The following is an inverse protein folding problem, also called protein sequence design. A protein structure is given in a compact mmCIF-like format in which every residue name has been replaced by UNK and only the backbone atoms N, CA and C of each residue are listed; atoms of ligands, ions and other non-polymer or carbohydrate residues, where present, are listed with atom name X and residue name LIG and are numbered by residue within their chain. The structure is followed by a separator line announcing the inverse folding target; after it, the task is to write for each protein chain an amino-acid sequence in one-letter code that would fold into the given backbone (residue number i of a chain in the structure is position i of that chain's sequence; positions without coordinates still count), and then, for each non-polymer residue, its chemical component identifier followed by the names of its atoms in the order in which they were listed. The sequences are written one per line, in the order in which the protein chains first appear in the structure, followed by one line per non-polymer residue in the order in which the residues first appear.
data_IF_111777200825
#
_entry.id   IF_111777200825
#
_cell.length_a   1.000
_cell.length_b   1.000
_cell.length_c   1.000
_cell.angle_alpha   90.00
_cell.angle_beta   90.00
_cell.angle_gamma   90.00
#
_symmetry.space_group_name_H-M   'P 1'
#
loop_
_entity.id
_entity.type
_entity.pdbx_description
1 polymer ?
#
# COMPACT_ATOMS: atom_id res chain seq x y z
N UNK A 1 -21.57 -24.38 -22.93
CA UNK A 1 -21.59 -23.46 -22.10
C UNK A 1 -20.64 -22.60 -21.22
N UNK A 2 -20.61 -21.77 -21.61
CA UNK A 2 -19.09 -21.40 -20.57
C UNK A 2 -19.54 -21.19 -18.93
N UNK A 3 -18.93 -22.23 -17.91
CA UNK A 3 -19.23 -22.39 -16.72
C UNK A 3 -19.45 -21.06 -15.99
N UNK A 4 -20.43 -21.33 -15.21
CA UNK A 4 -20.41 -19.70 -14.11
C UNK A 4 -18.80 -19.28 -13.62
N UNK A 5 -18.68 -18.26 -13.16
CA UNK A 5 -17.67 -18.16 -12.67
C UNK A 5 -16.19 -18.64 -13.58
N UNK A 6 -16.11 -19.14 -13.99
CA UNK A 6 -14.71 -19.84 -14.97
C UNK A 6 -13.73 -18.94 -15.28
N UNK A 7 -13.75 -17.74 -15.02
CA UNK A 7 -12.69 -16.72 -15.10
C UNK A 7 -11.90 -16.59 -13.84
N UNK A 8 -12.53 -16.53 -12.85
CA UNK A 8 -12.16 -16.36 -11.18
C UNK A 8 -11.95 -17.83 -11.08
N UNK A 9 -12.07 -19.02 -11.00
CA UNK A 9 -11.47 -20.29 -11.33
C UNK A 9 -10.41 -20.19 -11.93
N UNK A 10 -9.82 -20.14 -12.79
CA UNK A 10 -8.71 -19.14 -13.50
C UNK A 10 -8.04 -18.86 -12.72
N UNK A 11 -7.94 -17.40 -12.17
CA UNK A 11 -7.10 -16.54 -11.07
C UNK A 11 -6.71 -17.63 -9.98
N UNK A 12 -7.77 -18.42 -9.38
CA UNK A 12 -7.60 -18.82 -8.26
C UNK A 12 -6.08 -20.37 -8.43
N UNK A 13 -6.31 -21.02 -9.62
CA UNK A 13 -5.78 -21.77 -10.49
C UNK A 13 -4.18 -21.14 -10.39
N UNK A 14 -4.18 -19.75 -10.98
CA UNK A 14 -3.04 -18.92 -10.92
C UNK A 14 -2.57 -18.71 -9.45
N UNK A 15 -3.19 -18.70 -8.98
CA UNK A 15 -2.36 -18.02 -7.37
C UNK A 15 -2.27 -19.27 -6.65
N UNK A 16 -2.85 -20.39 -6.66
CA UNK A 16 -2.41 -21.90 -5.88
C UNK A 16 -1.61 -22.54 -6.81
N UNK A 17 -1.07 -22.28 -7.75
CA UNK A 17 -0.06 -22.88 -8.57
C UNK A 17 0.86 -22.11 -8.58
N UNK A 18 1.23 -20.76 -7.95
CA UNK A 18 2.48 -19.84 -8.28
C UNK A 18 2.25 -18.87 -9.49
N UNK A 19 1.59 -18.92 -10.43
CA UNK A 19 1.69 -18.54 -12.09
C UNK A 19 1.82 -16.89 -11.55
N UNK A 20 2.36 -15.96 -11.83
CA UNK A 20 2.65 -14.86 -11.82
C UNK A 20 3.05 -13.80 -12.88
N UNK A 21 3.14 -12.66 -13.15
CA UNK A 21 3.38 -11.46 -13.91
C UNK A 21 3.12 -12.26 -15.32
N UNK A 22 3.58 -11.85 -16.54
CA UNK A 22 3.44 -12.42 -18.04
C UNK A 22 3.17 -13.76 -18.19
N UNK A 23 3.47 -14.13 -17.19
CA UNK A 23 3.31 -16.11 -17.42
C UNK A 23 1.74 -16.18 -16.99
N UNK A 24 1.40 -15.57 -16.22
CA UNK A 24 -0.55 -15.31 -15.15
C UNK A 24 -1.09 -15.09 -16.98
N UNK A 25 -0.87 -13.95 -16.86
CA UNK A 25 -1.45 -13.07 -18.26
C UNK A 25 -1.57 -13.98 -19.27
N UNK A 26 -0.87 -14.61 -19.99
CA UNK A 26 -0.81 -15.58 -20.96
C UNK A 26 -1.45 -16.77 -20.63
N UNK A 27 -1.59 -17.54 -19.32
CA UNK A 27 -2.41 -18.46 -18.82
C UNK A 27 -3.77 -17.92 -18.76
N UNK A 28 -4.54 -16.96 -18.38
CA UNK A 28 -5.61 -16.88 -18.74
C UNK A 28 -6.13 -16.31 -19.76
N UNK A 29 -5.44 -15.83 -20.42
CA UNK A 29 -5.83 -15.48 -21.83
C UNK A 29 -6.17 -17.14 -22.93
N UNK A 30 -5.23 -17.95 -22.51
CA UNK A 30 -5.17 -19.37 -23.41
C UNK A 30 -6.18 -19.89 -22.98
N UNK A 31 -6.20 -19.70 -21.03
CA UNK A 31 -7.17 -20.70 -20.86
C UNK A 31 -8.71 -20.39 -20.97
N UNK A 32 -8.72 -19.17 -21.04
CA UNK A 32 -10.42 -18.43 -20.98
C UNK A 32 -10.82 -19.10 -22.11
N UNK A 33 -12.52 -19.31 -21.60
CA UNK A 33 -13.26 -20.69 -22.23
C UNK A 33 -14.02 -20.01 -23.79
N UNK A 34 -13.71 -18.35 -23.46
CA UNK A 34 -13.89 -17.96 -25.47
C UNK A 34 -12.27 -17.91 -26.72
N UNK A 35 -11.22 -18.86 -25.73
CA UNK A 35 -10.17 -18.78 -26.51
C UNK A 35 -9.74 -20.34 -26.57
N UNK A 36 -10.52 -21.72 -26.09
CA UNK A 36 -10.15 -23.07 -26.40
C UNK A 36 -9.85 -23.53 -27.64
N UNK A 37 -10.74 -22.52 -28.66
CA UNK A 37 -11.12 -23.67 -30.08
C UNK A 37 -9.78 -22.17 -30.75
N UNK A 38 -9.23 -21.35 -30.26
CA UNK A 38 -8.62 -20.54 -31.08
C UNK A 38 -6.71 -21.70 -31.30
N UNK A 39 -6.38 -21.17 -32.40
CA UNK A 39 -5.13 -21.76 -32.68
C UNK A 39 -3.58 -20.89 -31.89
N UNK A 40 -2.96 -21.38 -31.73
CA UNK A 40 -1.84 -20.71 -31.08
C UNK A 40 -1.63 -19.90 -31.12
N UNK A 41 -1.26 -19.72 -32.81
CA UNK A 41 -1.25 -18.46 -33.81
C UNK A 41 -2.16 -17.31 -33.72
N UNK A 42 -3.13 -17.04 -33.28
CA UNK A 42 -4.26 -16.19 -32.65
C UNK A 42 -4.08 -16.03 -31.39
N UNK A 43 -3.40 -17.10 -30.21
CA UNK A 43 -3.94 -16.54 -28.81
C UNK A 43 -2.55 -15.44 -28.47
N UNK A 44 -1.64 -15.77 -29.55
CA UNK A 44 -0.17 -14.99 -28.83
C UNK A 44 -0.38 -13.51 -28.87
N UNK A 45 -1.02 -13.17 -29.82
CA UNK A 45 -1.55 -11.69 -30.03
C UNK A 45 -2.05 -11.21 -28.99
N UNK A 46 -3.24 -12.09 -28.76
CA UNK A 46 -4.34 -11.59 -27.90
C UNK A 46 -3.76 -11.50 -26.49
N UNK A 47 -2.75 -12.36 -26.33
CA UNK A 47 -1.67 -12.14 -25.08
C UNK A 47 -1.01 -11.41 -25.02
N UNK A 48 -0.50 -10.66 -25.86
CA UNK A 48 0.31 -9.45 -26.15
C UNK A 48 1.72 -10.49 -25.50
N UNK A 49 2.11 -11.47 -26.23
CA UNK A 49 3.49 -12.33 -26.11
C UNK A 49 4.19 -11.53 -27.40
N UNK A 50 5.75 -11.52 -27.19
CA UNK A 50 6.84 -10.77 -28.18
C UNK A 50 6.52 -11.36 -29.55
N UNK A 51 6.32 -12.48 -29.40
CA UNK A 51 6.12 -13.54 -30.57
C UNK A 51 5.86 -14.73 -30.66
N UNK A 52 5.12 -15.36 -31.53
CA UNK A 52 4.87 -17.13 -31.74
C UNK A 52 5.96 -17.65 -30.71
N UNK A 53 7.07 -17.79 -30.99
CA UNK A 53 8.11 -18.41 -30.54
C UNK A 53 8.10 -18.25 -28.44
N UNK A 54 7.91 -17.00 -28.68
CA UNK A 54 8.43 -16.59 -27.34
C UNK A 54 7.20 -17.12 -26.27
N UNK A 55 5.75 -16.97 -26.99
CA UNK A 55 4.06 -17.42 -26.66
C UNK A 55 4.84 -19.16 -26.34
N UNK A 56 5.26 -19.79 -27.25
CA UNK A 56 5.51 -21.34 -26.76
C UNK A 56 6.25 -21.28 -25.91
N UNK A 57 7.69 -20.77 -25.51
CA UNK A 57 8.71 -20.75 -24.34
C UNK A 57 8.13 -20.83 -23.46
N UNK A 58 6.70 -19.40 -23.14
CA UNK A 58 5.97 -19.52 -22.08
C UNK A 58 5.05 -20.16 -21.50
N UNK A 59 4.09 -20.98 -22.57
CA UNK A 59 3.28 -21.89 -22.81
C UNK A 59 3.77 -23.47 -21.49
N UNK A 60 5.49 -23.76 -22.08
CA UNK A 60 6.29 -24.60 -21.74
C UNK A 60 6.26 -24.39 -20.79
N UNK A 61 6.98 -22.88 -19.57
CA UNK A 61 6.79 -22.66 -18.26
C UNK A 61 5.87 -22.76 -17.42
N UNK A 62 4.60 -22.41 -18.41
CA UNK A 62 3.14 -22.53 -17.90
C UNK A 62 2.53 -24.12 -17.47
N UNK A 63 2.96 -25.01 -18.44
CA UNK A 63 2.66 -26.61 -18.08
C UNK A 63 3.93 -27.29 -16.93
N UNK A 64 5.03 -26.29 -16.43
CA UNK A 64 6.05 -26.47 -15.55
C UNK A 64 5.49 -26.63 -13.90
N UNK A 65 4.25 -25.50 -14.23
CA UNK A 65 3.58 -25.32 -13.05
C UNK A 65 2.62 -26.77 -12.33
N UNK A 66 2.04 -27.12 -13.45
CA UNK A 66 0.84 -28.37 -12.99
C UNK A 66 1.49 -29.32 -13.21
N UNK A 67 2.71 -29.72 -13.43
CA UNK A 67 3.03 -31.06 -14.02
C UNK A 67 3.08 -32.17 -12.51
N UNK A 68 3.45 -33.17 -13.61
CA UNK A 68 2.65 -34.20 -12.40
C UNK A 68 3.84 -34.66 -11.46
N UNK A 69 4.72 -33.88 -11.23
CA UNK A 69 6.16 -34.03 -10.28
C UNK A 69 5.56 -32.87 -9.65
N UNK A 70 4.75 -32.49 -9.49
CA UNK A 70 4.24 -30.88 -8.36
C UNK A 70 3.16 -31.44 -7.40
N UNK A 71 3.34 -30.91 -5.96
CA UNK A 71 1.84 -31.25 -5.13
C UNK A 71 0.92 -31.09 -5.90
N UNK A 72 -0.01 -31.33 -6.18
CA UNK A 72 -1.36 -32.12 -6.31
C UNK A 72 -1.07 -30.95 -7.98
N UNK A 73 -0.28 -32.01 -8.56
CA UNK A 73 0.02 -31.39 -10.58
C UNK A 73 -0.99 -32.09 -10.79
N UNK A 74 -0.87 -32.23 -12.27
CA UNK A 74 -2.19 -33.08 -13.47
C UNK A 74 -1.07 -34.35 -13.45
N UNK A 75 -1.72 -35.57 -12.91
CA UNK A 75 -1.36 -36.49 -13.08
C UNK A 75 -0.64 -37.05 -14.67
N UNK A 76 -1.51 -36.35 -15.78
CA UNK A 76 -1.33 -36.98 -17.23
C UNK A 76 -0.63 -35.86 -17.65
N UNK A 77 0.07 -35.01 -16.69
CA UNK A 77 0.51 -33.79 -17.52
C UNK A 77 2.22 -33.69 -17.28
N UNK A 78 2.62 -34.99 -18.22
CA UNK A 78 4.40 -35.32 -18.13
C UNK A 78 4.99 -34.27 -19.21
N UNK A 79 5.91 -33.64 -18.94
CA UNK A 79 6.59 -32.85 -19.81
C UNK A 79 7.13 -33.40 -20.25
N UNK A 80 7.60 -34.74 -20.28
CA UNK A 80 8.22 -35.53 -21.74
C UNK A 80 7.65 -36.20 -22.92
N UNK A 81 6.56 -36.03 -22.54
CA UNK A 81 5.41 -37.49 -23.49
C UNK A 81 5.06 -36.83 -24.75
N UNK A 82 5.14 -37.28 -25.77
CA UNK A 82 5.10 -37.32 -27.15
C UNK A 82 3.03 -37.39 -27.57
N UNK A 83 2.38 -37.52 -26.40
CA UNK A 83 0.96 -37.53 -26.23
C UNK A 83 0.03 -36.95 -27.05
N UNK A 84 -1.39 -36.48 -26.83
CA UNK A 84 -2.26 -35.82 -26.85
C UNK A 84 -1.90 -34.36 -26.26
N UNK A 85 -1.91 -33.20 -27.25
CA UNK A 85 -1.06 -31.84 -26.65
C UNK A 85 -1.41 -31.35 -25.29
N UNK A 86 0.00 -30.83 -24.63
CA UNK A 86 -0.43 -30.37 -23.00
C UNK A 86 -1.06 -29.36 -22.88
N UNK A 87 -1.90 -28.56 -23.95
CA UNK A 87 -2.82 -27.66 -23.56
C UNK A 87 -4.13 -28.51 -23.60
N UNK A 88 -5.01 -29.46 -24.33
CA UNK A 88 -5.66 -30.25 -24.17
C UNK A 88 -5.47 -30.78 -22.61
N UNK A 89 -5.10 -31.90 -22.06
CA UNK A 89 -4.45 -32.61 -21.14
C UNK A 89 -5.18 -31.78 -19.56
N UNK A 90 -4.36 -30.48 -20.23
CA UNK A 90 -4.61 -29.48 -18.86
C UNK A 90 -5.41 -28.94 -18.88
N UNK A 91 -6.06 -28.08 -20.20
CA UNK A 91 -7.80 -28.25 -20.18
C UNK A 91 -9.01 -28.61 -19.50
N UNK A 92 -8.65 -30.10 -20.23
CA UNK A 92 -9.72 -31.27 -19.75
C UNK A 92 -9.62 -31.58 -18.30
N UNK A 93 -8.31 -31.95 -17.85
CA UNK A 93 -8.08 -31.49 -16.32
C UNK A 93 -8.80 -30.03 -15.36
N UNK A 94 -8.90 -29.21 -16.40
CA UNK A 94 -9.11 -28.18 -15.11
C UNK A 94 -10.57 -27.88 -15.35
N UNK A 95 -11.66 -28.36 -16.39
CA UNK A 95 -12.46 -28.50 -16.66
C UNK A 95 -13.32 -29.58 -15.51
N UNK A 96 -12.97 -31.05 -16.06
CA UNK A 96 -13.36 -32.37 -15.62
C UNK A 96 -13.28 -32.57 -13.98
N UNK A 97 -11.88 -32.14 -13.69
CA UNK A 97 -11.47 -32.49 -12.34
C UNK A 97 -11.74 -30.97 -11.65
N UNK A 98 -10.43 -30.32 -11.71
CA UNK A 98 -10.19 -28.83 -10.48
C UNK A 98 -11.59 -27.62 -10.24
N UNK A 99 -12.55 -27.56 -11.79
CA UNK A 99 -13.59 -27.06 -11.82
C UNK A 99 -14.48 -27.35 -10.60
N UNK A 100 -14.78 -28.70 -11.38
CA UNK A 100 -15.53 -29.24 -10.20
C UNK A 100 -15.21 -29.71 -8.63
N UNK A 101 -14.16 -29.65 -8.31
CA UNK A 101 -13.44 -29.62 -6.59
C UNK A 101 -13.72 -28.08 -6.32
N UNK A 102 -13.16 -27.28 -7.19
CA UNK A 102 -13.52 -25.44 -6.80
C UNK A 102 -14.95 -25.27 -6.39
N UNK A 103 -15.89 -25.51 -7.24
CA UNK A 103 -17.36 -25.82 -7.12
C UNK A 103 -18.18 -26.30 -6.11
N UNK A 104 -17.63 -27.74 -5.84
CA UNK A 104 -18.62 -28.05 -4.88
C UNK A 104 -17.73 -28.64 -3.30
N UNK A 105 -16.50 -28.44 -3.19
CA UNK A 105 -15.77 -27.71 -2.14
C UNK A 105 -15.33 -26.26 -2.19
N UNK A 106 -16.71 -25.33 -1.76
CA UNK A 106 -15.79 -24.06 -1.02
C UNK A 106 -14.90 -25.06 -0.15
N UNK A 107 -13.85 -25.33 -0.39
CA UNK A 107 -13.12 -24.79 0.79
C UNK A 107 -13.33 -23.41 0.95
N UNK A 108 -13.20 -22.67 2.79
CA UNK A 108 -13.81 -21.65 3.30
C UNK A 108 -12.70 -21.52 2.57
N UNK A 109 -12.76 -20.61 1.47
CA UNK A 109 -13.38 -19.11 0.56
C UNK A 109 -13.93 -18.50 1.35
N UNK A 110 -12.95 -17.94 2.85
CA UNK A 110 -12.95 -17.04 2.62
C UNK A 110 -12.76 -16.32 1.39
N UNK A 111 -14.14 -15.50 0.93
CA UNK A 111 -13.85 -14.31 -0.06
C UNK A 111 -12.61 -13.97 0.17
N UNK A 112 -11.80 -14.41 -1.17
CA UNK A 112 -10.79 -12.90 -0.93
C UNK A 112 -11.19 -12.06 -1.73
N UNK A 113 -12.28 -11.44 -1.65
CA UNK A 113 -12.54 -10.14 -0.42
C UNK A 113 -11.27 -10.36 0.36
N UNK A 114 -10.01 -9.86 -0.12
CA UNK A 114 -9.12 -9.79 0.80
C UNK A 114 -9.56 -9.65 2.24
N UNK A 115 -9.57 -10.57 2.85
CA UNK A 115 -9.88 -9.61 4.66
C UNK A 115 -9.10 -8.94 4.92
N UNK A 116 -7.74 -8.74 4.59
CA UNK A 116 -6.89 -7.75 4.41
C UNK A 116 -7.33 -6.52 3.52
N UNK A 117 -8.17 -5.99 3.20
CA UNK A 117 -8.64 -5.22 2.17
C UNK A 117 -10.25 -4.64 2.74
N UNK A 118 -10.53 -4.92 4.03
CA UNK A 118 -11.90 -4.50 4.32
C UNK A 118 -10.84 -3.00 5.39
N UNK A 119 -11.16 -2.02 5.04
CA UNK A 119 -10.75 -0.47 5.26
C UNK A 119 -12.06 -0.47 6.11
N UNK A 120 -11.44 -0.06 7.30
CA UNK A 120 -12.13 0.36 8.43
C UNK A 120 -12.29 1.55 8.72
N UNK A 121 -13.35 2.17 8.37
CA UNK A 121 -13.81 3.72 8.52
C UNK A 121 -13.37 4.41 9.58
N UNK A 122 -12.67 5.60 10.02
CA UNK A 122 -12.87 6.86 10.97
C UNK A 122 -13.08 7.73 10.73
N UNK A 123 -14.53 8.02 10.69
CA UNK A 123 -15.19 9.29 10.91
C UNK A 123 -14.49 10.24 11.94
N UNK A 124 -13.98 11.42 11.88
CA UNK A 124 -14.81 12.38 9.97
C UNK A 124 -13.93 12.27 9.14
N UNK A 125 -12.64 11.57 9.58
CA UNK A 125 -11.74 11.29 8.70
C UNK A 125 -12.17 11.40 6.91
N UNK A 126 -13.27 9.87 6.23
CA UNK A 126 -13.46 10.05 5.49
C UNK A 126 -14.10 11.14 4.80
N UNK A 127 -15.08 11.74 5.31
CA UNK A 127 -16.25 12.81 5.13
C UNK A 127 -15.21 14.20 4.75
N UNK A 128 -14.43 14.26 5.96
CA UNK A 128 -13.61 15.43 5.63
C UNK A 128 -12.70 15.61 4.29
N UNK A 129 -12.27 14.17 3.96
CA UNK A 129 -11.31 14.16 2.68
C UNK A 129 -12.01 13.98 1.33
N UNK A 130 -13.80 13.31 1.65
CA UNK A 130 -14.61 13.61 0.60
C UNK A 130 -15.16 15.14 0.29
N UNK A 131 -15.21 15.79 1.55
CA UNK A 131 -15.39 17.34 0.86
C UNK A 131 -14.09 18.06 0.72
N UNK A 132 -12.91 17.83 0.78
CA UNK A 132 -11.71 18.12 0.00
C UNK A 132 -11.75 17.88 -1.52
N UNK A 133 -11.75 16.57 -1.89
CA UNK A 133 -11.65 16.07 -3.44
C UNK A 133 -12.52 16.97 -4.04
N UNK A 134 -13.69 17.48 -3.34
CA UNK A 134 -14.78 17.85 -4.49
C UNK A 134 -14.64 19.27 -4.74
N UNK A 135 -12.96 19.97 -4.18
CA UNK A 135 -12.94 21.10 -4.20
C UNK A 135 -11.70 21.94 -5.05
N UNK A 136 -12.23 22.10 -5.77
CA UNK A 136 -11.02 22.77 -7.46
C UNK A 136 -9.44 22.77 -6.88
N UNK A 137 -8.54 22.44 -7.32
CA UNK A 137 -7.16 21.76 -7.15
C UNK A 137 -6.51 21.47 -6.41
N UNK A 138 -7.94 20.72 -5.00
CA UNK A 138 -7.63 20.58 -3.60
C UNK A 138 -6.30 19.41 -3.29
N UNK A 139 -5.66 20.31 -2.49
CA UNK A 139 -4.92 19.14 -1.94
C UNK A 139 -4.77 18.56 -0.19
N UNK A 140 -4.78 17.08 -0.18
CA UNK A 140 -5.23 16.08 0.86
C UNK A 140 -3.40 16.35 1.34
N UNK A 141 -3.56 16.26 2.77
CA UNK A 141 -2.54 15.82 3.23
C UNK A 141 -2.34 14.41 4.44
N UNK A 142 -1.98 13.51 4.34
CA UNK A 142 -2.60 12.76 5.16
C UNK A 142 -0.84 12.44 5.94
N UNK A 143 -0.67 12.93 6.86
CA UNK A 143 0.23 13.06 8.02
C UNK A 143 0.19 12.52 9.43
N UNK A 144 1.07 10.77 9.35
CA UNK A 144 0.72 10.04 9.98
C UNK A 144 1.99 9.39 10.39
N UNK A 145 1.81 8.59 11.81
CA UNK A 145 3.64 7.64 11.42
C UNK A 145 3.18 6.24 11.10
N UNK A 146 4.10 6.06 10.63
CA UNK A 146 4.40 4.22 9.68
C UNK A 146 3.30 3.79 10.35
N UNK A 147 2.67 2.65 9.30
CA UNK A 147 1.52 1.34 9.78
C UNK A 147 0.35 2.06 10.37
N UNK A 148 -0.04 3.10 9.82
CA UNK A 148 -1.16 3.50 10.95
C UNK A 148 -2.87 3.67 9.55
N UNK A 149 -2.11 2.97 8.45
CA UNK A 149 -3.30 3.20 7.87
C UNK A 149 -3.23 4.12 6.23
N UNK A 150 -2.33 4.77 6.24
CA UNK A 150 -1.96 5.85 5.38
C UNK A 150 -2.25 5.44 4.30
N UNK A 151 -1.86 4.53 3.43
CA UNK A 151 -1.96 3.95 1.93
C UNK A 151 -3.28 3.24 2.09
N UNK A 152 -4.33 2.69 2.76
CA UNK A 152 -5.58 1.62 3.07
C UNK A 152 -6.37 2.90 2.92
N UNK A 153 -5.75 4.28 3.49
CA UNK A 153 -7.03 5.38 3.35
C UNK A 153 -7.28 6.18 1.42
N UNK A 154 -5.40 5.99 1.52
CA UNK A 154 -5.59 6.84 0.03
C UNK A 154 -5.84 5.58 -1.26
N UNK A 155 -6.23 4.59 -0.92
CA UNK A 155 -6.85 3.42 -1.68
C UNK A 155 -8.01 3.49 -1.51
N UNK A 156 -9.02 3.69 -0.33
CA UNK A 156 -10.11 4.18 -0.06
C UNK A 156 -10.77 5.25 -0.62
N UNK A 157 -10.11 6.36 -0.79
CA UNK A 157 -10.11 7.91 -1.55
C UNK A 157 -9.93 7.50 -2.76
N UNK A 158 -8.74 6.86 -3.29
CA UNK A 158 -8.75 6.60 -5.03
C UNK A 158 -10.25 6.34 -5.41
N UNK A 159 -10.76 4.66 -4.97
CA UNK A 159 -11.79 3.99 -5.50
C UNK A 159 -13.01 5.04 -5.19
N UNK A 160 -12.67 5.78 -3.86
CA UNK A 160 -14.38 6.99 -4.08
C UNK A 160 -14.54 7.46 -5.07
N UNK A 161 -13.24 8.47 -5.43
CA UNK A 161 -12.83 9.49 -6.26
C UNK A 161 -12.83 9.13 -8.16
N UNK A 162 -13.06 7.64 -8.06
CA UNK A 162 -13.24 6.54 -9.45
C UNK A 162 -14.51 6.23 -9.59
N UNK A 163 -15.61 6.10 -8.14
CA UNK A 163 -17.02 6.07 -7.86
C UNK A 163 -17.98 7.58 -8.60
N UNK A 164 -16.83 8.57 -8.17
CA UNK A 164 -17.45 9.84 -9.00
C UNK A 164 -17.31 10.40 -10.37
N UNK A 165 -16.43 9.68 -11.11
CA UNK A 165 -15.99 9.66 -12.23
C UNK A 165 -15.00 10.50 -12.56
N UNK A 166 -13.91 10.75 -11.65
CA UNK A 166 -12.69 10.74 -11.57
C UNK A 166 -11.72 10.08 -12.45
N UNK A 167 -11.18 11.08 -12.99
CA UNK A 167 -9.42 10.21 -13.66
C UNK A 167 -8.54 9.99 -12.17
N UNK A 168 -8.29 8.76 -11.87
CA UNK A 168 -7.38 8.54 -10.49
C UNK A 168 -6.28 7.41 -11.03
N UNK A 169 -4.79 8.57 -10.26
CA UNK A 169 -3.76 7.62 -10.06
C UNK A 169 -3.16 7.58 -9.22
N UNK A 170 -1.98 6.22 -9.02
CA UNK A 170 -1.97 6.32 -7.89
C UNK A 170 -0.38 5.80 -7.96
N UNK A 171 0.37 6.83 -7.16
CA UNK A 171 2.09 6.96 -7.54
C UNK A 171 2.63 6.16 -6.14
N UNK A 172 3.46 5.08 -5.46
CA UNK A 172 3.93 4.64 -4.63
C UNK A 172 5.48 5.02 -4.98
N UNK A 173 5.69 5.79 -4.50
CA UNK A 173 7.21 6.40 -4.37
C UNK A 173 8.23 5.29 -4.18
N UNK A 174 8.27 4.38 -3.28
CA UNK A 174 8.86 2.99 -2.90
C UNK A 174 9.08 2.01 -4.24
N UNK A 175 8.21 2.24 -4.81
CA UNK A 175 8.52 1.09 -6.25
C UNK A 175 9.89 1.95 -7.17
N UNK A 176 10.13 2.88 -7.29
CA UNK A 176 11.07 3.63 -7.96
C UNK A 176 12.32 3.40 -7.80
N UNK A 177 12.61 2.32 -8.37
CA UNK A 177 14.43 2.50 -8.41
C UNK A 177 15.27 3.65 -8.42
N UNK A 178 16.32 2.68 -7.51
CA UNK A 178 17.13 3.98 -6.96
C UNK A 178 18.26 5.08 -8.39
N UNK A 179 18.33 4.40 -9.23
CA UNK A 179 18.41 4.83 -10.79
C UNK A 179 17.64 5.86 -11.01
N UNK A 180 16.20 6.08 -10.84
CA UNK A 180 15.53 6.89 -10.78
C UNK A 180 15.76 8.33 -10.01
N UNK A 181 16.51 8.52 -8.90
CA UNK A 181 16.33 8.92 -7.99
C UNK A 181 17.89 9.86 -8.19
N UNK A 182 18.61 9.43 -9.46
CA UNK A 182 19.73 9.79 -10.26
C UNK A 182 20.25 10.90 -10.41
N UNK A 183 19.17 12.01 -10.57
CA UNK A 183 18.57 13.12 -11.20
C UNK A 183 16.60 14.06 -10.78
N UNK A 184 17.02 15.15 -10.36
CA UNK A 184 15.71 15.81 -10.79
C UNK A 184 15.00 15.00 -12.40
N UNK A 185 15.58 15.47 -13.32
CA UNK A 185 15.21 15.13 -14.39
C UNK A 185 14.38 13.66 -14.58
N UNK A 186 15.38 13.01 -14.05
CA UNK A 186 15.12 11.39 -14.49
C UNK A 186 14.04 10.73 -13.52
N UNK A 187 14.14 11.81 -12.22
CA UNK A 187 12.48 11.53 -11.17
C UNK A 187 11.60 11.86 -11.59
N UNK A 188 11.42 12.91 -12.28
CA UNK A 188 10.25 14.01 -12.81
C UNK A 188 9.70 13.76 -14.27
N UNK A 189 10.58 13.04 -15.00
CA UNK A 189 10.64 11.90 -15.98
C UNK A 189 9.55 10.55 -15.73
N UNK A 190 10.13 10.10 -14.75
CA UNK A 190 9.66 8.65 -14.48
C UNK A 190 8.25 9.08 -13.91
N UNK A 191 8.33 10.12 -12.60
CA UNK A 191 6.85 10.28 -12.47
C UNK A 191 5.58 10.51 -13.57
N UNK A 192 6.28 11.35 -14.79
CA UNK A 192 5.04 11.85 -15.47
C UNK A 192 4.80 10.84 -16.65
N UNK A 193 6.03 9.57 -16.59
CA UNK A 193 5.64 8.33 -17.28
C UNK A 193 4.67 7.37 -16.80
N UNK A 194 5.05 7.35 -15.45
CA UNK A 194 4.47 6.45 -14.90
C UNK A 194 2.55 7.19 -14.52
N UNK A 195 2.22 8.36 -14.59
CA UNK A 195 1.03 9.51 -14.52
C UNK A 195 0.65 8.87 -16.06
N UNK A 196 1.22 9.16 -16.90
CA UNK A 196 0.54 8.82 -17.90
C UNK A 196 0.11 7.30 -18.49
N UNK A 197 0.88 6.22 -17.70
CA UNK A 197 0.59 4.74 -18.39
C UNK A 197 -0.51 4.64 -17.20
N UNK A 198 -0.94 4.84 -15.99
CA UNK A 198 -2.02 4.62 -14.99
C UNK A 198 -2.94 5.25 -15.49
N UNK A 199 -3.05 6.25 -16.60
CA UNK A 199 -4.40 7.17 -17.20
C UNK A 199 -4.75 6.40 -18.47
N UNK A 200 -3.83 5.37 -18.72
CA UNK A 200 -3.83 4.78 -19.72
C UNK A 200 -3.33 5.31 -21.50
N UNK A 201 -2.41 6.53 -20.83
CA UNK A 201 -2.57 7.58 -22.05
C UNK A 201 -0.98 7.08 -22.66
N UNK A 202 -0.21 7.22 -23.94
CA UNK A 202 0.87 6.89 -24.26
C UNK A 202 2.22 8.22 -23.35
N UNK A 203 3.22 7.81 -23.30
CA UNK A 203 3.85 8.95 -22.57
C UNK A 203 4.58 9.51 -23.66
N UNK A 204 4.54 11.20 -23.94
CA UNK A 204 4.84 11.74 -24.89
C UNK A 204 5.65 12.90 -24.28
N UNK A 205 6.83 12.04 -23.53
CA UNK A 205 7.56 13.47 -22.80
C UNK A 205 8.74 13.95 -24.14
N UNK A 206 9.32 13.27 -25.22
CA UNK A 206 10.01 13.62 -26.00
C UNK A 206 9.42 14.43 -26.52
N UNK A 207 8.47 15.02 -26.94
CA UNK A 207 7.19 16.18 -27.97
C UNK A 207 7.61 17.54 -26.52
N UNK A 208 6.87 17.44 -25.33
CA UNK A 208 6.73 17.81 -24.42
C UNK A 208 7.59 18.57 -23.53
N UNK A 209 8.83 18.05 -23.32
CA UNK A 209 10.01 18.30 -22.68
C UNK A 209 11.26 18.37 -23.21
N UNK A 210 11.44 19.40 -22.44
CA UNK A 210 13.30 20.16 -22.56
C UNK A 210 13.60 21.04 -21.60
N UNK A 211 14.74 20.05 -21.09
CA UNK A 211 15.30 20.68 -20.07
C UNK A 211 16.56 21.08 -20.13
N UNK A 212 16.79 21.24 -21.42
CA UNK A 212 18.06 22.49 -21.16
C UNK A 212 17.56 23.88 -21.59
N UNK A 213 16.40 24.17 -22.18
CA UNK A 213 15.98 25.48 -22.74
C UNK A 213 15.02 25.49 -21.30
N UNK A 214 14.01 25.03 -20.90
CA UNK A 214 12.76 25.10 -19.49
C UNK A 214 13.48 24.58 -18.18
N UNK A 215 14.77 23.26 -18.08
CA UNK A 215 14.46 22.86 -16.96
C UNK A 215 13.74 21.68 -16.89
N UNK A 216 13.44 20.59 -16.05
CA UNK A 216 12.91 19.26 -15.47
C UNK A 216 11.69 19.83 -14.80
N UNK A 217 11.63 20.92 -13.82
CA UNK A 217 10.21 21.57 -13.14
C UNK A 217 9.09 22.24 -13.99
N UNK A 218 9.60 22.79 -15.24
CA UNK A 218 8.69 23.64 -15.96
C UNK A 218 8.15 22.63 -17.05
N UNK A 219 9.21 21.83 -17.42
CA UNK A 219 8.74 20.71 -18.01
C UNK A 219 7.65 20.39 -17.60
N UNK A 220 8.42 19.72 -16.62
CA UNK A 220 7.07 18.20 -15.44
C UNK A 220 5.62 19.10 -15.84
N UNK A 221 5.78 20.58 -15.29
CA UNK A 221 4.33 21.50 -15.13
C UNK A 221 3.87 21.21 -16.67
N UNK A 222 4.19 21.99 -17.31
CA UNK A 222 3.82 21.91 -19.22
C UNK A 222 3.50 20.82 -19.68
N UNK A 223 4.01 19.51 -18.84
CA UNK A 223 3.74 18.01 -19.30
C UNK A 223 2.22 17.69 -18.41
N UNK A 224 2.31 18.07 -17.19
CA UNK A 224 0.89 17.95 -16.96
C UNK A 224 -0.60 18.72 -17.70
N UNK A 225 0.58 20.33 -17.66
CA UNK A 225 -0.50 20.94 -18.36
C UNK A 225 -1.26 20.72 -19.34
N UNK A 226 -0.39 21.06 -19.95
CA UNK A 226 -0.59 20.72 -22.16
C UNK A 226 -1.00 19.75 -22.51
N UNK A 227 -0.22 18.32 -21.84
CA UNK A 227 -0.65 16.99 -22.07
C UNK A 227 -2.08 16.44 -21.13
N UNK A 228 -1.55 15.95 -20.35
CA UNK A 228 -1.94 15.12 -19.56
C UNK A 228 -3.32 15.66 -19.13
N UNK A 229 -3.37 16.88 -18.39
CA UNK A 229 -4.96 17.25 -18.22
C UNK A 229 -6.04 17.69 -19.38
N UNK A 230 -5.11 18.06 -20.59
CA UNK A 230 -5.87 18.44 -22.04
C UNK A 230 -6.61 16.87 -22.22
N UNK A 231 -5.99 16.00 -22.17
CA UNK A 231 -6.53 14.46 -22.41
C UNK A 231 -7.64 14.34 -21.61
N UNK A 232 -7.62 14.07 -20.50
CA UNK A 232 -8.91 13.87 -19.57
C UNK A 232 -10.10 14.36 -19.57
N UNK A 233 -11.19 13.51 -19.87
CA UNK A 233 -12.83 14.37 -19.25
C UNK A 233 -12.70 14.56 -18.19
N UNK A 234 -12.13 15.42 -17.69
CA UNK A 234 -12.70 15.58 -15.65
C UNK A 234 -11.69 16.00 -15.25
N UNK A 235 -11.83 15.66 -13.48
CA UNK A 235 -11.12 15.89 -12.67
C UNK A 235 -9.97 14.72 -12.30
N UNK A 236 -8.39 14.81 -12.42
CA UNK A 236 -7.59 13.85 -11.93
C UNK A 236 -7.06 14.16 -10.29
N UNK A 237 -7.42 12.61 -9.96
CA UNK A 237 -7.05 12.44 -8.61
C UNK A 237 -5.86 11.66 -8.37
N UNK A 238 -4.78 12.56 -7.97
CA UNK A 238 -3.61 12.01 -7.96
C UNK A 238 -2.88 11.66 -6.75
N UNK A 239 -3.07 10.43 -6.51
CA UNK A 239 -2.43 9.62 -4.95
C UNK A 239 -1.07 9.78 -5.17
N UNK A 240 -0.18 10.36 -4.15
CA UNK A 240 0.99 9.83 -3.79
C UNK A 240 1.58 9.53 -2.64
N UNK A 241 2.09 8.39 -2.70
CA UNK A 241 2.12 7.23 -1.36
C UNK A 241 3.68 7.34 -1.20
N UNK A 242 3.83 7.18 0.41
CA UNK A 242 5.35 7.36 0.35
C UNK A 242 5.99 7.80 -0.21
N UNK A 243 5.74 9.13 0.00
CA UNK A 243 6.43 10.25 -0.59
C UNK A 243 7.93 10.44 -0.04
N UNK A 244 7.68 10.13 1.58
CA UNK A 244 9.06 10.27 2.41
C UNK A 244 10.40 9.48 1.60
N UNK A 245 10.14 8.71 0.86
CA UNK A 245 11.11 8.28 0.16
C UNK A 245 12.04 9.11 -0.72
N UNK A 246 11.82 10.32 -1.12
CA UNK A 246 12.56 11.03 -2.21
C UNK A 246 13.17 12.17 -0.85
N UNK A 247 13.11 11.99 0.75
CA UNK A 247 13.69 12.78 1.32
C UNK A 247 15.07 11.92 1.63
N UNK A 248 14.91 10.62 1.30
CA UNK A 248 16.85 10.45 1.12
C UNK A 248 17.36 11.12 -0.17
N UNK A 249 17.30 11.97 -1.02
CA UNK A 249 17.40 12.71 -1.93
C UNK A 249 16.93 14.03 -1.72
N UNK A 250 17.86 15.02 -1.38
CA UNK A 250 17.53 16.25 -0.88
C UNK A 250 17.64 17.05 -2.19
N UNK A 251 18.62 16.92 -2.99
CA UNK A 251 18.45 17.68 -4.16
C UNK A 251 17.04 17.71 -4.74
N UNK A 252 16.21 16.59 -4.80
CA UNK A 252 14.89 16.78 -5.64
C UNK A 252 13.85 16.52 -4.84
N UNK A 253 14.32 16.80 -3.34
CA UNK A 253 13.34 16.95 -2.30
C UNK A 253 12.74 18.44 -2.05
N UNK A 254 13.78 19.08 -2.57
CA UNK A 254 14.02 20.52 -2.76
C UNK A 254 13.19 21.39 -3.75
N UNK A 255 13.07 20.69 -4.81
CA UNK A 255 12.52 20.91 -6.03
C UNK A 255 11.29 20.14 -6.27
N UNK A 256 11.16 19.21 -6.12
CA UNK A 256 10.00 18.64 -6.40
C UNK A 256 8.93 18.85 -5.55
N UNK A 257 9.13 18.65 -4.19
CA UNK A 257 7.78 19.19 -3.34
C UNK A 257 7.68 20.40 -3.29
N UNK A 258 7.91 21.29 -3.66
CA UNK A 258 7.69 22.71 -4.17
C UNK A 258 6.66 22.44 -5.59
N UNK A 259 7.28 21.85 -6.25
CA UNK A 259 6.73 21.70 -7.51
C UNK A 259 4.90 21.16 -7.37
N UNK A 260 4.55 20.23 -6.21
CA UNK A 260 3.26 19.99 -6.04
C UNK A 260 2.68 21.07 -4.98
N UNK A 261 3.26 21.88 -4.49
CA UNK A 261 2.47 23.29 -3.89
C UNK A 261 2.29 24.26 -5.05
N UNK A 262 3.01 24.26 -5.77
CA UNK A 262 2.89 25.27 -7.16
C UNK A 262 1.83 25.04 -7.90
N UNK A 263 1.87 23.49 -7.99
CA UNK A 263 0.48 23.06 -8.84
C UNK A 263 -0.99 23.18 -8.04
N UNK A 264 -0.84 23.23 -6.80
CA UNK A 264 -2.05 23.24 -6.03
C UNK A 264 -2.56 25.02 -6.44
N UNK A 265 -1.28 26.13 -6.19
CA UNK A 265 -1.64 26.99 -5.83
C UNK A 265 -2.51 27.73 -7.30
N UNK A 266 -1.51 26.98 -8.30
CA UNK A 266 -2.16 27.56 -9.75
C UNK A 266 -3.24 27.02 -10.18
N UNK A 267 -4.64 26.38 -8.98
CA UNK A 267 -5.09 26.18 -9.75
C UNK A 267 -6.46 27.72 -9.41
N UNK A 268 -5.51 28.75 -8.48
CA UNK A 268 -6.57 29.71 -8.16
C UNK A 268 -6.33 30.56 -9.50
N UNK A 269 -5.17 30.44 -10.11
CA UNK A 269 -4.90 31.61 -11.23
C UNK A 269 -5.62 30.83 -12.75
N UNK A 270 -5.03 29.42 -12.87
CA UNK A 270 -5.27 28.72 -13.86
C UNK A 270 -6.80 27.84 -13.96
N UNK A 271 -7.86 27.69 -14.82
CA UNK A 271 -8.92 26.56 -14.69
C UNK A 271 -8.30 25.33 -14.95
N UNK A 272 -7.48 24.86 -16.37
CA UNK A 272 -7.23 23.51 -15.98
C UNK A 272 -6.45 22.86 -14.69
N UNK A 273 -5.99 23.55 -14.11
CA UNK A 273 -5.12 23.44 -12.72
C UNK A 273 -6.21 22.87 -11.58
N UNK A 274 -7.27 23.56 -11.85
CA UNK A 274 -8.42 23.36 -11.63
C UNK A 274 -9.32 21.84 -11.20
N UNK A 275 -8.56 21.02 -12.36
CA UNK A 275 -8.96 20.07 -12.65
C UNK A 275 -7.99 19.11 -11.95
N UNK A 276 -6.90 19.28 -11.38
CA UNK A 276 -5.79 18.54 -10.28
C UNK A 276 -6.41 18.23 -8.82
N UNK A 277 -6.19 17.30 -8.32
CA UNK A 277 -6.71 17.11 -7.16
C UNK A 277 -5.59 16.19 -6.43
N UNK A 278 -5.03 16.67 -5.23
CA UNK A 278 -3.54 15.66 -4.75
C UNK A 278 -4.17 15.30 -3.87
N UNK A 279 -3.54 13.98 -3.57
CA UNK A 279 -3.34 13.68 -2.12
C UNK A 279 -2.07 12.78 -1.72
N UNK A 280 -1.54 13.15 -0.93
CA UNK A 280 -0.10 12.98 -0.22
C UNK A 280 -0.13 12.52 1.68
N UNK A 281 0.59 11.17 0.93
CA UNK A 281 0.81 10.88 2.11
C UNK A 281 2.17 10.37 2.32
N UNK A 282 2.50 10.86 3.68
CA UNK A 282 4.00 10.94 3.76
C UNK A 282 3.92 10.38 5.33
N UNK A 283 5.38 9.42 6.06
CA UNK A 283 5.79 9.18 7.38
C UNK A 283 5.98 10.10 8.47
N UNK A 284 5.72 10.30 9.15
CA UNK A 284 6.00 11.90 9.94
C UNK A 284 7.25 11.60 10.72
N UNK A 285 8.04 10.60 10.62
CA UNK A 285 9.60 10.25 10.96
C UNK A 285 10.36 10.26 10.48
N UNK A 286 11.10 11.01 9.02
CA UNK A 286 11.62 12.19 8.18
C UNK A 286 11.30 13.15 8.76
N UNK A 287 12.34 13.80 9.53
CA UNK A 287 12.42 15.23 9.89
C UNK A 287 13.47 15.61 8.36
N UNK A 288 13.01 16.72 7.87
CA UNK A 288 13.42 17.15 6.43
C UNK A 288 13.01 19.01 7.43
N UNK A 289 14.42 20.04 6.93
CA UNK A 289 14.03 21.15 7.14
C UNK A 289 13.79 21.90 5.39
N UNK A 290 12.20 21.63 5.24
CA UNK A 290 11.72 22.41 4.06
C UNK A 290 11.58 24.14 4.71
N UNK A 291 12.47 24.52 3.69
CA UNK A 291 11.61 26.25 4.12
C UNK A 291 10.30 26.30 3.80
N UNK A 292 9.50 27.09 5.01
CA UNK A 292 8.33 26.83 5.41
C UNK A 292 7.38 27.51 3.99
N UNK A 293 7.60 28.76 3.67
CA UNK A 293 7.33 29.06 2.09
C UNK A 293 7.43 28.16 0.81
N UNK A 294 8.11 27.04 0.75
CA UNK A 294 8.33 26.31 -0.35
C UNK A 294 7.66 24.82 0.41
N UNK A 295 7.46 24.41 1.03
CA UNK A 295 6.69 23.50 1.66
C UNK A 295 5.23 23.20 1.48
N UNK A 296 5.07 22.00 0.54
CA UNK A 296 3.64 21.12 0.58
C UNK A 296 2.87 20.98 1.26
N UNK A 297 3.80 20.82 2.92
CA UNK A 297 3.45 20.41 3.97
C UNK A 297 2.84 21.48 4.73
N UNK A 298 2.37 22.76 4.48
CA UNK A 298 1.88 23.82 4.82
C UNK A 298 0.55 24.21 4.23
N UNK A 299 0.14 24.12 3.34
CA UNK A 299 -1.02 24.51 2.39
C UNK A 299 -1.80 23.25 2.48
N UNK A 300 -3.06 23.25 2.14
CA UNK A 300 -4.11 22.16 2.04
C UNK A 300 -4.50 21.80 3.38
N UNK A 301 -5.36 20.57 3.41
CA UNK A 301 -6.39 19.43 4.16
C UNK A 301 -5.04 18.89 4.76
N UNK A 302 -4.61 19.02 5.87
CA UNK A 302 -3.98 17.85 6.68
C UNK A 302 -4.77 17.10 7.41
N UNK A 303 -4.89 16.07 7.58
CA UNK A 303 -5.60 14.52 8.36
C UNK A 303 -4.44 13.71 8.67
N UNK A 304 -4.66 13.71 10.24
CA UNK A 304 -4.06 12.94 11.06
C UNK A 304 -5.43 11.84 11.22
N UNK A 305 -4.60 10.37 11.03
CA UNK A 305 -5.19 9.14 11.23
C UNK A 305 -4.90 8.67 12.85
N UNK A 306 -6.02 8.80 13.63
CA UNK A 306 -6.33 8.41 14.82
C UNK A 306 -6.32 6.50 14.62
N UNK A 307 -5.68 5.80 15.75
CA UNK A 307 -6.05 4.01 15.95
C UNK A 307 -7.47 4.22 16.06
N UNK A 308 -7.28 2.58 16.06
CA UNK A 308 -9.19 2.43 15.87
C UNK A 308 -9.75 2.40 17.57
N UNK A 309 -11.09 3.04 17.44
CA UNK A 309 -11.78 2.64 18.82
C UNK A 309 -12.01 1.26 18.81
N UNK A 310 -12.29 0.80 20.01
CA UNK A 310 -13.00 -0.53 20.27
C UNK A 310 -13.95 -1.29 19.18
N UNK A 311 -14.93 -0.28 19.07
CA UNK A 311 -16.25 -0.56 18.25
C UNK A 311 -15.42 -0.86 16.53
N UNK A 312 -14.16 -0.09 16.42
CA UNK A 312 -13.66 -0.62 14.88
C UNK A 312 -13.13 -1.49 15.08
N UNK A 313 -12.50 -1.85 16.10
CA UNK A 313 -12.00 -2.96 16.56
C UNK A 313 -12.59 -4.74 16.25
N UNK A 314 -13.68 -4.13 17.00
CA UNK A 314 -14.66 -5.36 16.75
C UNK A 314 -15.17 -5.67 15.48
N UNK A 315 -15.32 -4.33 14.60
CA UNK A 315 -15.47 -4.96 13.11
C UNK A 315 -14.62 -5.17 12.43
N UNK A 316 -13.30 -5.06 12.95
CA UNK A 316 -12.47 -5.73 11.78
C UNK A 316 -12.36 -6.83 12.65
N UNK A 317 -11.97 -7.15 13.72
CA UNK A 317 -12.28 -8.69 14.41
C UNK A 317 -13.31 -9.66 13.39
N UNK A 318 -14.55 -9.03 13.20
CA UNK A 318 -15.41 -9.72 12.62
C UNK A 318 -14.88 -9.62 10.89
N UNK A 319 -14.46 -9.38 10.46
CA UNK A 319 -14.11 -9.39 9.23
C UNK A 319 -12.60 -10.78 9.02
N UNK A 320 -12.34 -10.72 10.26
CA UNK A 320 -11.22 -11.71 10.50
C UNK A 320 -12.17 -13.25 10.68
N UNK A 321 -13.41 -13.10 10.68
CA UNK A 321 -14.68 -14.24 11.55
C UNK A 321 -14.43 -15.05 13.02
N UNK A 322 -13.52 -13.68 13.66
CA UNK A 322 -13.85 -13.94 14.91
C UNK A 322 -15.64 -13.54 15.81
N UNK A 323 -15.63 -14.74 15.96
CA UNK A 323 -17.20 -14.41 16.99
C UNK A 323 -17.33 -13.51 18.11
N UNK A 324 -18.06 -12.93 18.02
CA UNK A 324 -18.56 -12.27 19.11
C UNK A 324 -19.07 -13.12 20.06
N UNK A 325 -17.97 -13.19 20.93
CA UNK A 325 -18.32 -13.82 22.51
C UNK A 325 -17.31 -12.99 23.41
N UNK A 326 -17.42 -13.86 24.56
CA UNK A 326 -17.10 -13.12 25.84
C UNK A 326 -15.55 -13.09 26.05
N UNK A 327 -15.16 -14.20 25.61
CA UNK A 327 -13.83 -14.52 25.13
C UNK A 327 -13.00 -13.81 24.38
N UNK A 328 -13.87 -13.28 23.22
CA UNK A 328 -12.77 -12.83 22.06
C UNK A 328 -12.99 -10.75 22.71
N UNK A 329 -14.50 -10.94 23.19
CA UNK A 329 -14.80 -9.45 23.43
C UNK A 329 -13.83 -8.92 24.70
N UNK A 330 -13.55 -9.67 25.96
CA UNK A 330 -12.31 -9.23 26.98
C UNK A 330 -10.73 -9.23 26.02
N UNK A 331 -10.56 -9.96 25.13
CA UNK A 331 -9.35 -10.46 24.25
C UNK A 331 -9.51 -9.06 23.93
N UNK A 332 -10.18 -8.29 22.57
CA UNK A 332 -10.05 -7.01 22.37
C UNK A 332 -10.19 -5.51 23.27
N UNK A 333 -10.86 -5.89 24.45
CA UNK A 333 -10.93 -4.94 25.24
C UNK A 333 -9.56 -4.77 25.53
N UNK A 334 -8.80 -5.95 25.98
CA UNK A 334 -7.34 -5.69 26.43
C UNK A 334 -6.48 -5.85 25.38
N UNK A 335 -6.30 -5.75 24.00
CA UNK A 335 -5.55 -5.94 23.08
C UNK A 335 -6.18 -4.00 23.00
N UNK A 336 -6.89 -3.09 22.77
CA UNK A 336 -7.23 -1.83 22.58
C UNK A 336 -6.09 -0.95 23.76
N UNK A 337 -6.63 -1.70 24.92
CA UNK A 337 -5.46 -1.06 26.35
C UNK A 337 -4.03 -1.02 25.88
N UNK A 338 -3.84 -1.96 25.70
CA UNK A 338 -2.63 -2.16 25.63
C UNK A 338 -1.48 -1.30 24.16
N UNK A 339 -2.44 -1.66 23.03
CA UNK A 339 -1.61 -1.02 21.78
C UNK A 339 -2.47 0.04 20.86
N UNK A 340 -3.73 1.11 22.48
CA UNK A 340 -4.14 2.06 22.04
C UNK A 340 -4.84 1.79 20.37
N UNK A 341 -5.48 0.77 19.82
CA UNK A 341 -5.90 0.65 18.45
C UNK A 341 -4.92 1.37 17.60
N UNK A 342 -3.78 1.10 17.61
CA UNK A 342 -2.74 0.85 16.51
C UNK A 342 -2.90 -0.19 15.37
N UNK A 343 -3.24 0.50 14.00
CA UNK A 343 -3.76 -0.66 13.45
C UNK A 343 -3.06 -1.81 12.48
N UNK A 344 -1.91 -1.69 12.35
CA UNK A 344 -0.63 -2.48 12.34
C UNK A 344 -0.53 -3.74 13.29
N UNK A 345 -0.19 -2.93 14.55
CA UNK A 345 -0.31 -3.86 15.68
C UNK A 345 -2.02 -4.67 16.22
N UNK A 346 -2.74 -4.19 16.14
CA UNK A 346 -4.11 -4.70 16.25
C UNK A 346 -4.01 -5.64 15.29
N UNK A 347 -4.21 -5.42 13.93
CA UNK A 347 -4.03 -6.42 12.69
C UNK A 347 -3.36 -8.12 13.25
N UNK A 348 -1.85 -7.84 13.73
CA UNK A 348 -0.97 -8.51 14.02
C UNK A 348 -1.70 -9.84 14.90
N UNK A 349 -2.27 -9.20 15.97
CA UNK A 349 -2.74 -9.84 17.33
C UNK A 349 -4.07 -10.42 16.83
N UNK A 350 -5.08 -9.95 16.17
CA UNK A 350 -6.28 -10.58 15.27
C UNK A 350 -5.60 -11.67 14.59
N UNK A 351 -4.63 -11.57 13.53
CA UNK A 351 -4.05 -12.37 12.90
C UNK A 351 -3.70 -14.03 13.66
N UNK A 352 -2.87 -13.32 14.68
CA UNK A 352 -2.49 -14.49 15.78
C UNK A 352 -3.45 -15.12 16.36
N UNK A 353 -4.40 -14.99 16.53
CA UNK A 353 -5.62 -15.01 17.30
C UNK A 353 -6.41 -15.57 16.32
N UNK A 354 -6.55 -15.24 15.58
CA UNK A 354 -7.67 -16.87 14.47
C UNK A 354 -6.42 -17.64 14.06
N UNK A 355 -5.54 -17.35 14.11
CA UNK A 355 -4.32 -19.20 14.08
C UNK A 355 -4.36 -19.98 15.90
N UNK A 356 -5.10 -19.55 16.75
CA UNK A 356 -5.35 -20.05 18.31
C UNK A 356 -4.07 -19.73 18.46
N UNK A 357 -3.10 -18.92 18.39
CA UNK A 357 -2.13 -18.89 19.22
C UNK A 357 -2.37 -18.20 21.03
N UNK A 358 -1.76 -18.64 21.74
CA UNK A 358 -2.23 -18.73 23.09
C UNK A 358 -1.29 -17.43 23.99
N UNK A 359 -1.65 -16.98 24.74
CA UNK A 359 -0.74 -16.25 25.31
C UNK A 359 -0.03 -14.81 24.83
N UNK A 360 -0.94 -14.50 23.34
CA UNK A 360 -0.73 -13.39 22.36
C UNK A 360 -0.38 -11.79 23.29
N UNK A 361 -1.07 -11.45 24.18
CA UNK A 361 -1.13 -10.04 25.10
C UNK A 361 0.02 -10.38 25.82
N UNK A 362 0.02 -11.69 27.08
CA UNK A 362 0.90 -11.36 27.94
C UNK A 362 3.05 -11.13 27.62
N UNK A 363 2.61 -11.66 26.57
CA UNK A 363 4.44 -11.72 26.43
C UNK A 363 4.18 -10.58 25.25
N UNK A 364 3.31 -10.06 25.19
CA UNK A 364 3.38 -9.33 23.19
C UNK A 364 4.64 -7.83 23.72
N UNK A 365 5.17 -7.47 24.70
CA UNK A 365 6.07 -6.50 25.10
C UNK A 365 7.71 -7.02 25.52
N UNK A 366 8.00 -8.55 24.73
CA UNK A 366 8.71 -9.11 25.04
C UNK A 366 9.91 -9.48 23.26
N UNK A 367 11.22 -9.50 23.87
CA UNK A 367 11.79 -9.86 22.23
C UNK A 367 11.00 -11.37 21.57
N UNK A 368 10.59 -12.05 22.03
CA UNK A 368 9.65 -13.14 21.49
C UNK A 368 8.44 -13.30 21.41
N UNK A 369 7.34 -11.85 21.54
CA UNK A 369 6.36 -11.38 21.51
C UNK A 369 6.14 -11.07 20.19
N UNK A 370 4.92 -11.18 19.65
CA UNK A 370 4.53 -10.37 18.32
C UNK A 370 4.78 -9.96 17.96
N UNK A 371 4.96 -8.94 18.92
CA UNK A 371 5.54 -7.72 18.42
C UNK A 371 6.81 -7.23 17.84
N UNK A 372 8.05 -8.37 18.38
CA UNK A 372 8.81 -8.09 18.64
C UNK A 372 9.87 -7.35 17.36
N UNK A 373 9.79 -8.00 16.31
CA UNK A 373 9.91 -7.24 14.86
C UNK A 373 10.02 -5.84 14.76
N UNK A 374 8.83 -5.28 15.16
CA UNK A 374 8.39 -3.96 15.58
C UNK A 374 8.91 -2.99 16.25
N UNK A 375 9.09 -3.58 17.47
CA UNK A 375 9.58 -3.03 18.95
C UNK A 375 10.95 -3.03 18.80
N UNK A 376 11.73 -4.08 18.09
CA UNK A 376 13.46 -3.90 17.65
C UNK A 376 13.71 -2.98 16.86
N UNK A 377 13.00 -2.93 15.79
CA UNK A 377 12.93 -1.70 14.43
C UNK A 377 13.16 0.04 15.37
N UNK A 378 12.21 0.23 16.06
CA UNK A 378 12.21 1.30 17.33
C UNK A 378 13.75 1.28 17.56
N UNK A 379 13.64 0.05 18.73
CA UNK A 379 14.79 0.58 19.44
C UNK A 379 15.87 0.69 18.28
N UNK A 380 16.06 0.40 17.72
CA UNK A 380 17.33 0.55 16.50
C UNK A 380 17.23 1.48 16.17
N UNK A 381 16.61 2.27 15.74
CA UNK A 381 16.42 3.91 15.47
C UNK A 381 16.64 4.46 16.85
N UNK A 382 16.08 4.13 17.99
CA UNK A 382 16.18 5.35 18.88
C UNK A 382 18.15 5.02 19.36
N UNK A 383 18.61 3.51 19.40
CA UNK A 383 19.90 3.82 20.08
C UNK A 383 21.04 4.74 19.06
N UNK A 384 20.36 4.96 17.47
CA UNK A 384 21.40 5.57 16.71
C UNK A 384 20.98 7.14 16.97
N UNK A 385 20.07 7.49 17.94
CA UNK A 385 20.12 8.91 18.35
C UNK A 385 20.25 8.74 19.94
N UNK A 386 21.06 8.96 20.75
CA UNK A 386 21.08 9.01 22.15
C UNK A 386 20.68 10.33 22.50
N UNK A 387 19.89 11.37 22.16
CA UNK A 387 18.96 12.30 22.74
C UNK A 387 17.63 11.76 22.87
N UNK A 388 17.05 11.18 21.77
CA UNK A 388 15.91 10.39 21.23
C UNK A 388 15.72 9.19 22.41
N UNK A 389 16.68 8.53 22.57
CA UNK A 389 16.60 7.10 23.33
C UNK A 389 16.55 7.82 25.05
N UNK A 390 17.74 8.22 25.14
CA UNK A 390 17.15 9.41 26.89
C UNK A 390 16.11 10.18 26.96
N UNK A 391 15.09 10.56 26.22
CA UNK A 391 13.91 11.24 26.32
C UNK A 391 12.77 10.57 26.05
N UNK A 392 12.69 9.18 25.44
CA UNK A 392 12.11 8.27 25.81
C UNK A 392 11.96 7.24 26.90
N UNK A 393 13.45 7.77 27.58
CA UNK A 393 13.16 7.22 28.76
C UNK A 393 12.84 7.61 30.08
N UNK A 394 12.96 9.01 29.96
CA UNK A 394 12.24 9.77 30.93
C UNK A 394 10.72 9.83 30.42
N UNK A 395 10.25 9.39 29.23
CA UNK A 395 8.48 9.43 29.12
C UNK A 395 8.45 7.88 29.48
N UNK A 396 8.93 6.92 29.50
CA UNK A 396 8.26 5.75 30.41
C UNK A 396 8.63 5.70 31.45
N UNK A 397 9.31 6.26 32.14
CA UNK A 397 9.97 6.26 33.65
C UNK A 397 9.03 7.43 34.12
N UNK A 398 8.22 8.18 33.74
CA UNK A 398 7.50 8.99 33.85
C UNK A 398 6.11 8.51 34.17
N UNK A 399 5.57 8.53 35.56
CA UNK A 399 4.30 7.86 35.67
C UNK A 399 3.29 8.46 34.80
N UNK A 400 1.66 8.27 35.21
CA UNK A 400 0.91 8.58 34.50
C UNK A 400 0.75 10.36 34.10
N UNK A 401 1.74 11.28 34.88
CA UNK A 401 1.50 12.83 34.66
C UNK A 401 2.56 13.00 33.50
N UNK A 402 3.65 12.17 32.54
CA UNK A 402 3.98 12.35 31.36
C UNK A 402 5.55 12.76 31.46
N UNK A 403 6.68 13.33 30.68
CA UNK A 403 7.37 14.37 30.92
C UNK A 403 7.55 15.36 30.24
N UNK A 404 8.13 16.19 30.45
CA UNK A 404 8.60 17.46 29.26
C UNK A 404 9.73 17.62 28.67
N UNK A 405 9.31 17.60 27.63
CA UNK A 405 10.86 17.27 26.27
C UNK A 405 11.19 18.54 25.81
N UNK A 406 12.44 18.90 25.14
CA UNK A 406 12.76 19.64 24.86
C UNK A 406 12.11 19.55 22.99
N UNK A 407 11.27 20.60 22.51
CA UNK A 407 10.28 20.47 21.16
C UNK A 407 10.56 19.82 20.21
N UNK A 408 12.05 19.72 19.53
CA UNK A 408 12.15 19.11 18.44
C UNK A 408 12.35 17.64 18.53
N UNK A 409 12.66 17.47 20.35
CA UNK A 409 13.22 15.77 20.66
C UNK A 409 11.78 15.31 20.91
N UNK A 410 10.44 16.36 21.14
CA UNK A 410 9.00 16.07 21.34
C UNK A 410 8.45 15.28 20.28
N UNK A 411 8.59 16.53 19.29
CA UNK A 411 8.36 16.15 17.80
C UNK A 411 8.77 14.86 17.22
N UNK A 412 10.43 14.54 17.13
CA UNK A 412 10.36 13.25 16.85
C UNK A 412 10.08 12.19 17.44
N UNK A 413 9.97 12.42 18.56
CA UNK A 413 9.23 11.10 19.14
C UNK A 413 8.40 10.88 19.18
N UNK A 414 7.08 11.86 18.75
CA UNK A 414 5.95 12.11 17.79
C UNK A 414 5.31 11.81 16.83
N UNK A 415 6.68 12.05 15.93
CA UNK A 415 6.72 12.00 14.70
C UNK A 415 7.06 10.38 14.18
N UNK A 416 7.57 9.10 14.97
CA UNK A 416 8.14 7.83 15.45
C UNK A 416 7.03 7.29 15.94
N UNK A 417 5.64 8.46 16.24
CA UNK A 417 4.54 7.70 16.79
C UNK A 417 4.70 6.88 17.93
N UNK A 418 5.10 6.79 18.93
CA UNK A 418 5.98 6.25 20.02
C UNK A 418 5.49 6.85 21.45
N UNK A 419 4.99 8.57 21.24
CA UNK A 419 4.81 9.15 21.97
C UNK A 419 3.38 9.92 21.49
N UNK A 420 2.72 10.59 22.42
CA UNK A 420 1.46 11.39 22.24
C UNK A 420 1.73 12.56 23.13
N UNK A 421 1.73 13.94 22.89
CA UNK A 421 1.41 15.12 23.72
C UNK A 421 0.10 15.18 23.97
N UNK A 422 -0.10 15.55 25.46
CA UNK A 422 -1.13 16.14 26.15
C UNK A 422 -0.71 17.66 26.27
N UNK A 423 -0.99 18.79 26.01
CA UNK A 423 -0.25 19.99 26.12
C UNK A 423 1.05 19.76 26.16
N UNK A 424 2.10 20.37 27.01
CA UNK A 424 3.41 20.24 26.91
C UNK A 424 4.24 18.97 27.65
N UNK A 425 3.04 17.66 27.95
CA UNK A 425 3.46 16.44 28.64
C UNK A 425 3.62 15.52 27.44
N UNK A 426 4.65 14.69 27.42
CA UNK A 426 4.31 13.93 26.26
C UNK A 426 4.52 12.24 27.27
N UNK A 427 3.66 11.65 26.50
CA UNK A 427 2.90 10.27 27.37
C UNK A 427 3.49 9.24 26.13
N UNK A 428 3.95 8.11 26.51
CA UNK A 428 3.84 6.64 25.75
C UNK A 428 2.33 6.90 24.94
N UNK A 429 2.66 6.86 23.39
CA UNK A 429 1.45 6.71 22.84
C UNK A 429 0.37 5.39 23.00
N UNK A 430 1.07 4.39 23.44
CA UNK A 430 0.58 3.20 23.84
C UNK A 430 1.36 2.34 25.15
N UNK A 431 0.19 1.39 26.01
CA UNK A 431 1.17 0.28 27.08
C UNK A 431 2.28 -0.66 26.53
N UNK A 432 1.73 -0.47 25.19
CA UNK A 432 3.05 -1.72 24.50
C UNK A 432 4.36 -0.91 24.59
N UNK A 433 4.15 0.45 24.05
CA UNK A 433 5.96 0.63 24.03
C UNK A 433 6.62 0.96 25.51
N UNK A 434 5.51 1.61 26.50
CA UNK A 434 5.56 1.48 27.89
C UNK A 434 6.18 0.45 28.11
N UNK A 435 5.70 -0.83 28.49
CA UNK A 435 6.29 -1.75 28.82
C UNK A 435 7.86 -2.22 28.35
N UNK A 436 7.68 -2.16 26.96
CA UNK A 436 8.66 -2.98 26.10
C UNK A 436 10.01 -1.71 26.79
N UNK A 437 9.84 -0.68 26.45
CA UNK A 437 11.46 0.50 26.43
C UNK A 437 11.68 0.81 27.73
N UNK A 438 10.93 0.59 29.02
CA UNK A 438 11.02 0.75 30.16
C UNK A 438 12.06 -0.38 30.73
N UNK A 439 11.93 -1.59 30.38
CA UNK A 439 12.90 -3.06 30.41
C UNK A 439 13.85 -2.74 29.62
N UNK A 440 14.34 -2.20 28.33
CA UNK A 440 15.03 -2.02 27.56
C UNK A 440 16.30 -1.48 28.21
N UNK A 441 16.11 0.02 28.75
CA UNK A 441 16.81 0.91 29.47
C UNK A 441 17.03 0.19 30.72
N UNK A 442 16.45 -0.60 31.62
CA UNK A 442 16.64 -1.16 33.07
C UNK A 442 17.69 -2.11 32.73
N UNK A 443 17.63 -2.91 30.88
CA UNK A 443 18.88 -3.70 30.68
C UNK A 443 20.02 -2.87 30.16
N UNK A 444 20.31 -1.56 29.64
CA UNK A 444 21.06 -0.99 29.54
C UNK A 444 21.69 -0.37 30.42
N UNK A 445 21.18 -0.15 31.34
CA UNK A 445 22.12 0.52 32.77
C UNK A 445 23.14 -0.40 33.46
N UNK A 446 22.75 -1.65 32.95
CA UNK A 446 23.59 -3.02 33.79
C UNK A 446 24.87 -3.53 32.82
#
# INVERSE_FOLDING_TARGET
MKPQGWDEFLKHLAREYGVQGKLKEIFLVRFAYENWRKPDEEIWEMAEAASHETYKKQMTKIYSYFSADKDNGCPELELGSKGPGKFQILREWFKDIKYPEWKNHPTPILAEKSVIDSYISRPPVESDCYQEINRPGSLIRIKSPEKTGKTSLLKHLLAQADSWGHSTVYINCQVAEKAMFASLDRFCRWFSANVSRELGLKPQLDEYWDEELFGSLISCQTYFQSYLLEQINGPLFLALDNLDRIFEYPDIARDFLPLLRCWHEEANNLEIWQNLRLAIANSTEIYIQLDANQSPFNVGRAIKLPGFSLEQLENLASSYGLPKNDDNQRFLGDLIALVAGHPYLSRLALEAQVRGEKNILPNAATQGGIYAAHLRHHWDSLQKQPELLTAMGEVVNSSDKGARLEPITAYKLESMGLIQLKGDLAQPSCQLYQLYFREEQTSSDL
#
